data_IF_588394662584
#
_entry.id   IF_588394662584
#
_cell.length_a   1.000
_cell.length_b   1.000
_cell.length_c   1.000
_cell.angle_alpha   90.00
_cell.angle_beta   90.00
_cell.angle_gamma   90.00
#
_symmetry.space_group_name_H-M   'P 1'
#
loop_
_entity.id
_entity.type
_entity.pdbx_description
1 polymer ?
#
# COMPACT_ATOMS: atom_id res chain seq x y z
N UNK A 1 46.84 13.72 -61.48
CA UNK A 1 47.52 14.05 -59.76
C UNK A 1 46.31 14.01 -58.92
N UNK A 2 46.18 13.08 -58.01
CA UNK A 2 45.37 13.02 -56.86
C UNK A 2 44.65 14.03 -55.98
N UNK A 3 43.34 14.09 -55.88
CA UNK A 3 43.34 14.63 -54.33
C UNK A 3 41.45 13.85 -54.37
N UNK A 4 41.44 12.96 -53.37
CA UNK A 4 39.99 12.65 -52.89
C UNK A 4 39.30 13.94 -51.56
N UNK A 5 38.52 14.32 -51.65
CA UNK A 5 37.81 14.70 -50.24
C UNK A 5 37.37 13.76 -50.16
N UNK A 6 37.18 13.13 -49.23
CA UNK A 6 35.94 12.35 -47.88
C UNK A 6 35.32 13.07 -47.01
N UNK A 7 34.14 13.90 -47.49
CA UNK A 7 33.42 14.44 -46.69
C UNK A 7 32.78 13.83 -45.50
N UNK A 8 33.16 13.76 -44.33
CA UNK A 8 32.99 12.69 -43.31
C UNK A 8 31.88 13.69 -42.36
N UNK A 9 30.88 14.63 -43.01
CA UNK A 9 29.76 15.54 -42.57
C UNK A 9 28.42 14.44 -42.11
N UNK A 10 28.32 13.18 -42.68
CA UNK A 10 26.65 12.59 -42.10
C UNK A 10 27.21 12.06 -40.19
N UNK A 11 28.29 11.51 -40.08
CA UNK A 11 28.13 10.85 -38.83
C UNK A 11 28.41 12.09 -37.82
N UNK A 12 28.57 13.48 -37.77
CA UNK A 12 28.48 14.32 -36.59
C UNK A 12 27.10 14.65 -36.26
N UNK A 13 25.66 15.00 -37.70
CA UNK A 13 24.76 15.08 -37.40
C UNK A 13 23.78 14.27 -36.49
N UNK A 14 24.07 13.00 -36.98
CA UNK A 14 23.46 12.08 -35.94
C UNK A 14 24.26 12.08 -34.71
N UNK A 15 25.69 12.01 -34.16
CA UNK A 15 25.71 12.38 -32.69
C UNK A 15 25.35 13.14 -31.98
N UNK A 16 24.64 14.37 -32.82
CA UNK A 16 23.81 15.94 -32.10
C UNK A 16 22.43 15.63 -32.15
N UNK A 17 21.70 14.63 -32.61
CA UNK A 17 20.50 14.23 -31.98
C UNK A 17 20.02 13.23 -31.05
N UNK A 18 21.08 12.34 -31.57
CA UNK A 18 21.43 11.43 -29.99
C UNK A 18 21.47 12.48 -28.69
N UNK A 19 22.31 13.53 -28.61
CA UNK A 19 22.89 14.43 -27.36
C UNK A 19 21.69 15.00 -26.58
N UNK A 20 20.62 15.35 -27.49
CA UNK A 20 19.89 16.18 -27.31
C UNK A 20 18.63 16.07 -26.02
N UNK A 21 18.17 14.81 -26.14
CA UNK A 21 17.15 14.16 -25.16
C UNK A 21 17.72 13.43 -23.99
N UNK A 22 19.26 12.87 -24.65
CA UNK A 22 19.26 11.66 -22.82
C UNK A 22 19.55 12.47 -21.85
N UNK A 23 19.26 11.56 -20.84
CA UNK A 23 19.87 11.67 -19.29
C UNK A 23 18.39 11.73 -18.90
N UNK A 24 18.76 12.31 -17.36
CA UNK A 24 17.17 12.66 -16.28
C UNK A 24 16.48 13.75 -16.72
N UNK A 25 15.33 13.55 -17.05
CA UNK A 25 14.04 15.02 -16.68
C UNK A 25 13.16 14.44 -16.03
N UNK A 26 12.49 15.94 -15.48
CA UNK A 26 12.01 15.54 -14.39
C UNK A 26 10.68 16.58 -14.60
N UNK A 27 9.66 16.41 -13.70
CA UNK A 27 8.33 17.59 -14.23
C UNK A 27 7.35 17.32 -12.67
N UNK A 28 6.67 17.91 -12.93
CA UNK A 28 5.25 17.52 -11.76
C UNK A 28 3.93 17.50 -12.04
N UNK A 29 3.44 16.61 -12.24
CA UNK A 29 2.18 16.19 -12.32
C UNK A 29 1.31 17.21 -11.11
N UNK A 30 0.37 17.74 -11.62
CA UNK A 30 -1.01 18.66 -10.45
C UNK A 30 -1.93 17.57 -10.76
N UNK A 31 -2.14 16.72 -9.77
CA UNK A 31 -3.28 15.99 -9.40
C UNK A 31 -4.14 16.56 -8.14
N UNK A 32 -5.31 17.39 -8.45
CA UNK A 32 -5.82 17.55 -7.73
C UNK A 32 -5.16 18.37 -6.25
N UNK A 33 -4.49 19.69 -6.51
CA UNK A 33 -4.17 20.48 -6.11
C UNK A 33 -2.89 19.94 -5.53
N UNK A 34 -2.14 18.43 -5.69
CA UNK A 34 -0.64 17.73 -5.11
C UNK A 34 0.40 17.68 -5.92
N UNK A 35 1.31 18.29 -6.04
CA UNK A 35 2.34 17.79 -7.25
C UNK A 35 3.18 16.35 -6.76
N UNK A 36 2.56 15.73 -8.05
CA UNK A 36 3.48 14.03 -7.97
C UNK A 36 4.43 14.35 -8.54
N UNK A 37 6.12 14.20 -8.46
CA UNK A 37 7.25 14.30 -9.07
C UNK A 37 7.23 12.82 -10.41
N UNK A 38 6.99 13.61 -11.62
CA UNK A 38 7.37 12.40 -12.43
C UNK A 38 8.70 12.86 -12.63
N UNK A 39 9.66 11.45 -13.20
CA UNK A 39 10.66 11.42 -13.93
C UNK A 39 10.76 10.71 -14.92
N UNK A 40 11.93 11.00 -16.36
CA UNK A 40 12.09 9.70 -17.26
C UNK A 40 13.41 9.88 -17.14
N UNK A 41 14.59 8.67 -17.09
CA UNK A 41 15.26 8.23 -17.30
C UNK A 41 15.27 8.06 -19.37
N UNK A 42 16.32 8.57 -19.56
CA UNK A 42 15.85 8.39 -21.36
C UNK A 42 18.05 8.19 -21.74
N UNK A 43 18.24 6.70 -22.25
CA UNK A 43 19.62 6.18 -22.63
C UNK A 43 19.40 5.76 -23.84
N UNK A 44 20.51 5.97 -25.02
CA UNK A 44 20.33 5.64 -26.35
C UNK A 44 20.95 3.94 -26.28
N UNK A 45 20.50 3.07 -27.21
CA UNK A 45 20.34 1.92 -27.28
C UNK A 45 20.72 1.68 -28.68
N UNK A 46 20.83 0.36 -28.72
CA UNK A 46 21.41 -0.57 -30.31
C UNK A 46 20.31 0.09 -31.48
N UNK A 47 18.81 -0.07 -30.72
CA UNK A 47 18.15 0.73 -32.05
C UNK A 47 17.15 1.67 -32.05
N UNK A 48 18.14 2.88 -31.05
CA UNK A 48 16.94 4.04 -30.67
C UNK A 48 17.17 4.28 -29.11
N UNK A 49 16.34 5.13 -28.40
CA UNK A 49 16.25 5.51 -27.06
C UNK A 49 15.71 4.17 -26.19
N UNK A 50 16.08 4.19 -25.37
CA UNK A 50 15.19 3.40 -24.20
C UNK A 50 14.92 4.64 -23.05
N UNK A 51 13.61 4.00 -22.18
CA UNK A 51 13.13 4.95 -21.82
C UNK A 51 12.98 4.24 -20.31
N UNK A 52 12.97 4.69 -19.26
CA UNK A 52 12.58 4.19 -17.82
C UNK A 52 11.60 5.52 -17.04
N UNK A 53 10.22 5.23 -16.88
CA UNK A 53 9.45 6.05 -16.18
C UNK A 53 10.05 6.33 -14.68
N UNK A 54 9.46 6.96 -13.68
CA UNK A 54 9.87 6.68 -11.81
C UNK A 54 8.75 7.73 -11.70
N UNK A 55 7.81 7.46 -10.66
CA UNK A 55 7.23 8.21 -9.75
C UNK A 55 7.61 7.89 -8.03
N UNK A 56 8.58 8.95 -7.61
CA UNK A 56 9.27 8.60 -6.63
C UNK A 56 8.23 8.61 -5.69
N UNK A 57 7.37 9.32 -5.23
CA UNK A 57 6.31 9.89 -3.84
C UNK A 57 5.77 7.87 -4.17
N UNK A 58 5.29 7.58 -5.17
CA UNK A 58 4.39 6.45 -5.40
C UNK A 58 5.58 5.12 -5.62
N UNK A 59 6.25 5.36 -5.64
CA UNK A 59 6.83 3.64 -6.27
C UNK A 59 8.64 3.88 -6.50
N UNK A 60 9.15 3.25 -5.70
CA UNK A 60 10.78 2.94 -5.59
C UNK A 60 11.30 2.30 -7.26
N UNK A 61 10.49 1.39 -7.82
CA UNK A 61 10.45 0.23 -9.28
C UNK A 61 10.30 1.54 -10.44
N UNK A 62 11.41 1.98 -10.90
CA UNK A 62 11.22 2.10 -12.23
C UNK A 62 10.48 1.38 -13.26
N UNK A 63 9.83 1.66 -14.40
CA UNK A 63 8.53 1.33 -15.02
C UNK A 63 9.22 1.67 -16.45
N UNK A 64 9.85 0.32 -17.22
CA UNK A 64 10.47 0.70 -18.95
C UNK A 64 9.31 1.10 -19.81
N UNK A 65 9.28 1.82 -20.63
CA UNK A 65 8.29 2.35 -21.60
C UNK A 65 8.20 1.01 -22.27
N UNK A 66 6.90 0.95 -22.79
CA UNK A 66 6.68 0.26 -23.79
C UNK A 66 6.74 0.29 -25.10
N UNK A 67 6.60 2.34 -25.30
CA UNK A 67 7.42 2.80 -26.55
C UNK A 67 7.98 3.90 -26.50
N UNK A 68 9.01 4.62 -27.15
CA UNK A 68 9.33 5.94 -27.00
C UNK A 68 9.99 6.36 -28.56
N UNK A 69 9.89 7.54 -28.67
CA UNK A 69 9.62 8.33 -29.61
C UNK A 69 10.59 9.53 -29.74
N UNK A 70 11.54 9.98 -30.07
CA UNK A 70 12.16 11.48 -30.12
C UNK A 70 12.04 12.03 -31.60
N UNK A 71 11.83 12.71 -32.09
CA UNK A 71 11.28 13.32 -33.76
C UNK A 71 10.64 14.53 -33.84
N UNK A 72 11.79 15.60 -34.64
CA UNK A 72 11.25 16.98 -34.51
C UNK A 72 11.05 17.89 -33.49
N UNK A 73 11.58 17.49 -32.68
CA UNK A 73 11.55 17.81 -30.91
C UNK A 73 10.26 17.46 -30.21
N UNK A 74 9.59 16.81 -30.64
CA UNK A 74 8.66 16.05 -30.09
C UNK A 74 8.70 14.95 -29.26
N UNK A 75 8.65 14.57 -28.06
CA UNK A 75 8.62 13.50 -27.70
C UNK A 75 7.17 12.78 -27.34
N UNK A 76 7.77 11.51 -27.62
CA UNK A 76 6.27 10.47 -26.81
C UNK A 76 6.49 9.45 -26.05
N UNK A 77 6.19 9.19 -25.50
CA UNK A 77 6.28 7.80 -24.55
C UNK A 77 5.13 6.97 -24.30
N UNK A 78 5.35 5.69 -24.10
CA UNK A 78 3.96 4.97 -23.89
C UNK A 78 4.35 3.84 -22.53
N UNK A 79 3.47 3.90 -21.66
CA UNK A 79 3.81 2.25 -20.82
C UNK A 79 2.23 2.05 -20.91
N UNK A 80 2.45 0.74 -21.36
CA UNK A 80 1.27 -0.12 -21.11
C UNK A 80 1.18 -0.74 -19.70
N UNK A 81 1.73 -1.05 -18.98
CA UNK A 81 1.36 -1.49 -17.71
C UNK A 81 0.70 -0.42 -16.81
N UNK A 82 0.78 0.82 -16.67
CA UNK A 82 0.24 1.93 -16.16
C UNK A 82 -0.78 2.59 -16.72
N UNK A 83 -0.75 1.88 -18.19
CA UNK A 83 -2.22 2.43 -19.42
C UNK A 83 -1.57 4.41 -19.30
N UNK A 84 -0.50 4.15 -19.47
CA UNK A 84 -0.33 6.19 -19.13
C UNK A 84 0.68 5.91 -20.67
N UNK A 85 0.66 7.56 -21.23
CA UNK A 85 0.98 7.98 -21.90
C UNK A 85 2.19 9.70 -22.16
N UNK A 86 2.57 9.91 -22.71
CA UNK A 86 3.14 11.69 -22.65
C UNK A 86 3.47 12.00 -24.36
N UNK A 87 2.80 13.13 -24.86
CA UNK A 87 3.33 13.92 -25.56
C UNK A 87 3.55 14.91 -25.50
N UNK A 88 5.15 15.78 -25.46
CA UNK A 88 5.41 16.93 -25.27
C UNK A 88 6.00 17.27 -26.48
N UNK A 89 6.58 18.72 -26.34
CA UNK A 89 7.38 19.25 -27.83
C UNK A 89 8.84 20.07 -26.71
N UNK A 90 9.95 19.93 -27.03
CA UNK A 90 11.00 20.37 -26.54
C UNK A 90 11.29 21.72 -26.94
N UNK A 91 11.29 22.87 -26.22
CA UNK A 91 11.93 24.18 -26.89
C UNK A 91 12.44 24.45 -25.24
N UNK A 92 13.58 25.68 -25.60
CA UNK A 92 14.32 26.26 -24.75
C UNK A 92 14.55 25.33 -23.27
N UNK A 93 15.37 24.35 -23.91
CA UNK A 93 15.36 23.29 -22.64
C UNK A 93 14.11 22.21 -21.90
N UNK A 94 12.87 22.74 -22.35
CA UNK A 94 12.01 22.38 -21.55
C UNK A 94 11.19 21.33 -22.62
N UNK A 95 10.82 20.10 -22.34
CA UNK A 95 9.44 19.25 -23.25
C UNK A 95 8.19 19.85 -21.81
N UNK A 96 7.37 20.55 -22.64
CA UNK A 96 6.22 21.09 -22.89
C UNK A 96 5.45 19.71 -23.58
N UNK A 97 4.18 19.36 -22.53
CA UNK A 97 3.11 18.47 -23.15
C UNK A 97 1.83 18.18 -22.64
N UNK A 98 1.27 16.89 -22.31
CA UNK A 98 0.55 16.62 -21.65
C UNK A 98 0.48 14.71 -21.63
N UNK A 99 0.28 14.49 -20.22
CA UNK A 99 0.60 13.23 -19.51
C UNK A 99 -1.16 12.80 -19.57
N UNK A 100 -0.80 11.58 -19.83
CA UNK A 100 -2.32 11.05 -20.02
C UNK A 100 -2.29 9.55 -19.20
N UNK A 101 -3.27 9.48 -18.67
CA UNK A 101 -3.45 8.11 -17.74
C UNK A 101 -4.94 8.02 -17.48
N UNK A 102 -5.43 6.86 -17.33
CA UNK A 102 -6.81 6.09 -17.47
C UNK A 102 -8.20 7.43 -17.85
N UNK A 103 -7.85 7.86 -18.62
CA UNK A 103 -8.73 9.03 -19.17
C UNK A 103 -8.40 10.18 -18.75
N UNK A 104 -7.74 11.03 -18.06
CA UNK A 104 -7.50 12.06 -17.61
C UNK A 104 -5.97 12.80 -18.29
N UNK A 105 -6.09 14.21 -18.66
CA UNK A 105 -5.38 14.29 -19.42
C UNK A 105 -4.31 15.46 -18.32
N UNK A 106 -3.30 15.77 -18.35
CA UNK A 106 -2.56 16.41 -17.17
C UNK A 106 -1.59 17.21 -17.78
N UNK A 107 -1.55 18.47 -17.57
CA UNK A 107 0.00 19.36 -18.16
C UNK A 107 1.09 18.80 -17.85
N UNK A 108 2.02 18.76 -18.31
CA UNK A 108 3.32 18.19 -17.48
C UNK A 108 4.42 18.77 -18.48
N UNK A 109 5.45 19.83 -17.46
CA UNK A 109 6.36 20.33 -18.31
C UNK A 109 7.85 19.04 -17.48
N UNK A 110 8.47 18.85 -18.24
CA UNK A 110 9.71 18.16 -18.06
C UNK A 110 11.15 18.83 -18.15
N UNK A 111 11.65 19.39 -17.62
CA UNK A 111 13.07 19.80 -17.15
C UNK A 111 14.10 18.58 -17.02
N UNK A 112 15.51 19.23 -17.71
CA UNK A 112 16.54 18.96 -17.40
C UNK A 112 17.33 18.02 -16.18
N UNK A 113 17.13 17.35 -15.50
CA UNK A 113 17.96 17.00 -13.75
C UNK A 113 19.39 17.48 -13.84
N UNK A 114 19.75 18.02 -13.49
CA UNK A 114 21.46 17.79 -13.36
C UNK A 114 21.93 16.95 -12.42
N UNK A 115 21.15 16.48 -11.68
CA UNK A 115 21.03 14.95 -10.78
C UNK A 115 21.06 13.65 -11.74
N UNK A 116 21.59 12.34 -11.00
CA UNK A 116 20.94 11.42 -11.86
C UNK A 116 19.88 11.06 -11.23
N UNK A 117 18.78 10.13 -12.55
CA UNK A 117 18.06 10.08 -11.49
C UNK A 117 18.19 9.10 -9.95
N UNK A 118 18.92 8.36 -9.77
CA UNK A 118 19.37 8.01 -8.01
C UNK A 118 18.81 9.17 -7.35
N UNK A 119 19.45 10.11 -8.12
CA UNK A 119 19.80 11.24 -6.85
C UNK A 119 18.38 12.32 -7.05
N UNK A 120 17.97 12.71 -7.83
CA UNK A 120 16.72 12.66 -8.55
C UNK A 120 15.25 12.36 -7.36
N UNK A 121 15.61 10.82 -6.75
CA UNK A 121 14.47 10.26 -6.64
C UNK A 121 15.08 10.08 -5.13
N UNK A 122 15.63 10.93 -4.73
CA UNK A 122 16.15 10.35 -2.82
C UNK A 122 15.79 11.54 -2.00
N UNK A 123 15.36 10.74 -1.13
CA UNK A 123 15.20 12.15 0.44
C UNK A 123 15.98 11.29 1.12
N UNK A 124 16.45 12.22 2.14
CA UNK A 124 17.67 11.87 3.61
C UNK A 124 17.02 11.16 3.96
N UNK A 125 16.91 10.29 5.03
CA UNK A 125 17.34 10.02 6.05
C UNK A 125 16.53 10.90 7.19
N UNK A 126 15.48 10.48 8.18
CA UNK A 126 15.04 11.43 9.10
C UNK A 126 16.71 11.38 10.09
N UNK A 127 17.09 11.36 10.47
CA UNK A 127 18.70 10.85 11.67
C UNK A 127 18.34 11.76 12.95
N UNK A 128 18.51 12.74 13.44
CA UNK A 128 18.50 12.86 14.66
C UNK A 128 17.28 14.57 14.49
N UNK A 129 16.74 14.57 13.44
CA UNK A 129 15.94 15.44 13.10
C UNK A 129 14.57 15.09 13.94
N UNK A 130 14.07 16.55 14.22
CA UNK A 130 12.66 15.95 14.75
C UNK A 130 11.74 16.38 13.98
N UNK A 131 10.23 15.91 13.48
CA UNK A 131 9.29 15.41 13.00
C UNK A 131 8.58 16.90 13.15
N UNK A 132 7.84 17.36 12.30
CA UNK A 132 6.88 18.85 12.34
C UNK A 132 5.77 18.58 12.80
N UNK A 133 5.55 18.05 13.81
CA UNK A 133 3.74 18.14 14.17
C UNK A 133 2.96 19.20 14.12
N UNK A 134 3.43 20.42 14.26
CA UNK A 134 2.77 21.62 13.69
C UNK A 134 1.80 21.58 12.32
N UNK A 135 2.96 21.24 11.76
CA UNK A 135 2.64 21.16 10.50
C UNK A 135 1.79 19.71 9.96
N UNK A 136 2.49 18.92 10.39
CA UNK A 136 1.10 17.60 10.27
C UNK A 136 -0.31 18.03 10.98
N UNK A 137 -0.73 18.98 11.74
CA UNK A 137 -1.35 19.00 12.69
C UNK A 137 -2.40 20.04 12.09
N UNK A 138 -1.53 20.64 11.17
CA UNK A 138 -2.37 22.17 10.43
C UNK A 138 -2.45 21.38 8.88
N UNK A 139 -2.43 20.20 8.78
CA UNK A 139 -2.63 19.29 7.51
C UNK A 139 -3.26 18.02 7.84
N UNK A 140 -4.07 17.83 8.60
CA UNK A 140 -4.92 16.72 9.28
C UNK A 140 -6.18 17.55 9.46
N UNK A 141 -5.73 18.83 9.85
CA UNK A 141 -7.19 19.63 10.05
C UNK A 141 -7.66 20.14 8.94
N UNK A 142 -6.92 20.48 7.89
CA UNK A 142 -6.84 21.19 6.43
C UNK A 142 -7.71 20.03 5.55
N UNK A 143 -7.20 18.62 5.96
CA UNK A 143 -7.72 17.54 5.61
C UNK A 143 -9.43 17.34 6.14
N UNK A 144 -9.19 17.29 7.51
CA UNK A 144 -10.85 17.58 7.91
C UNK A 144 -11.98 17.70 7.49
N UNK A 145 -11.46 19.29 7.04
CA UNK A 145 -12.25 20.67 6.81
C UNK A 145 -12.70 20.33 4.85
N UNK A 146 -11.67 20.31 4.40
CA UNK A 146 -11.77 20.36 2.92
C UNK A 146 -12.22 18.76 2.29
N UNK A 147 -11.69 17.94 2.87
CA UNK A 147 -11.97 16.18 2.10
C UNK A 147 -12.96 15.38 2.82
N UNK A 148 -13.69 16.08 3.99
CA UNK A 148 -14.29 15.14 4.82
C UNK A 148 -14.40 13.97 5.43
N UNK A 149 -12.63 14.26 5.64
CA UNK A 149 -12.83 12.71 6.11
C UNK A 149 -12.28 12.90 7.75
N UNK A 150 -13.32 11.88 8.58
CA UNK A 150 -13.04 11.38 9.69
C UNK A 150 -12.06 10.59 10.26
N UNK A 151 -11.68 10.43 11.37
CA UNK A 151 -10.71 9.13 11.39
C UNK A 151 -9.61 9.72 12.94
N UNK A 152 -8.67 8.91 12.51
CA UNK A 152 -6.83 9.04 13.54
C UNK A 152 -5.62 8.82 12.51
N UNK A 153 -4.89 9.58 13.55
CA UNK A 153 -3.43 9.56 13.07
C UNK A 153 -2.67 9.26 13.89
N UNK A 154 -1.41 8.38 13.90
CA UNK A 154 -0.61 7.99 14.83
C UNK A 154 0.78 7.66 14.52
N UNK A 155 1.62 8.37 14.96
CA UNK A 155 2.92 8.47 14.99
C UNK A 155 3.79 7.98 15.84
N UNK A 156 4.40 6.75 15.71
CA UNK A 156 5.49 6.40 16.40
C UNK A 156 6.89 6.80 16.31
N UNK A 157 8.11 6.76 17.08
CA UNK A 157 9.43 6.96 16.26
C UNK A 157 10.31 5.98 17.79
N UNK A 158 11.16 5.16 17.23
CA UNK A 158 12.09 4.50 18.05
C UNK A 158 11.19 3.85 19.44
N UNK A 159 10.57 3.04 19.29
CA UNK A 159 9.34 2.33 19.97
C UNK A 159 9.02 3.42 21.09
N UNK A 160 8.30 5.29 21.30
CA UNK A 160 7.95 5.72 21.28
C UNK A 160 6.48 6.68 20.68
N UNK A 161 5.62 6.44 21.07
CA UNK A 161 4.85 7.67 20.77
C UNK A 161 5.12 9.01 20.45
N UNK A 162 5.28 9.89 19.60
CA UNK A 162 5.49 11.38 18.98
C UNK A 162 4.65 11.91 18.78
N UNK A 163 3.35 11.45 17.77
CA UNK A 163 2.56 12.16 17.91
C UNK A 163 0.75 11.52 17.39
N UNK A 164 -0.06 11.81 18.03
CA UNK A 164 -1.64 11.31 17.67
C UNK A 164 -2.71 12.29 17.50
N UNK A 165 -3.49 12.25 16.65
CA UNK A 165 -4.35 13.17 16.74
C UNK A 165 -5.20 12.67 15.82
N UNK A 166 -7.12 12.98 16.13
CA UNK A 166 -8.09 12.43 16.11
C UNK A 166 -8.60 13.59 15.46
N UNK A 167 -9.11 13.63 14.46
CA UNK A 167 -9.65 14.64 13.16
C UNK A 167 -11.15 14.34 12.65
N UNK A 168 -11.68 15.80 12.41
CA UNK A 168 -13.72 15.32 12.09
C UNK A 168 -14.32 15.03 12.92
N UNK A 169 -14.01 14.73 13.66
CA UNK A 169 -15.12 13.96 14.72
C UNK A 169 -16.27 14.97 15.10
N UNK A 170 -15.79 16.10 15.05
CA UNK A 170 -16.66 17.57 15.70
C UNK A 170 -17.95 17.57 14.54
N UNK A 171 -17.78 17.33 14.00
CA UNK A 171 -18.73 17.01 12.25
C UNK A 171 -19.76 16.38 12.18
N UNK A 172 -19.35 14.93 13.09
CA UNK A 172 -20.91 14.17 13.63
C UNK A 172 -21.73 14.10 14.41
N UNK A 173 -22.87 13.64 13.92
CA UNK A 173 -24.03 13.69 15.00
C UNK A 173 -23.99 12.85 15.77
N UNK A 174 -23.91 13.02 17.10
CA UNK A 174 -24.00 11.97 18.20
C UNK A 174 -22.94 11.47 18.58
N UNK A 175 -21.82 11.87 19.24
CA UNK A 175 -20.30 11.43 19.86
C UNK A 175 -19.93 11.37 21.01
N UNK A 176 -19.51 9.75 21.37
CA UNK A 176 -18.45 9.30 22.81
C UNK A 176 -17.76 8.64 21.70
N UNK A 177 -16.66 9.14 21.80
CA UNK A 177 -15.20 8.83 21.35
C UNK A 177 -14.00 9.47 22.32
N UNK A 178 -12.87 9.04 22.35
CA UNK A 178 -11.71 8.59 22.87
C UNK A 178 -10.36 8.21 22.14
N UNK A 179 -9.14 7.97 22.93
CA UNK A 179 -8.18 7.51 22.28
C UNK A 179 -7.92 6.28 22.42
N UNK A 180 -8.80 5.46 23.34
CA UNK A 180 -9.45 3.80 23.09
C UNK A 180 -10.23 3.48 22.14
N UNK A 181 -10.97 4.18 21.55
CA UNK A 181 -11.66 4.01 20.46
C UNK A 181 -11.47 3.19 19.53
N UNK A 182 -11.50 2.43 19.07
CA UNK A 182 -11.15 1.52 17.98
C UNK A 182 -11.51 1.49 17.11
N UNK A 183 -11.28 1.29 15.43
CA UNK A 183 -11.43 1.07 13.98
C UNK A 183 -11.62 -0.31 13.69
N UNK A 184 -12.29 -0.19 12.71
CA UNK A 184 -12.31 -1.71 12.12
C UNK A 184 -10.97 -1.75 11.07
N UNK A 185 -9.88 -2.50 11.13
CA UNK A 185 -9.18 -2.31 10.88
C UNK A 185 -8.48 -3.01 9.15
N UNK A 186 -10.25 -3.63 9.03
CA UNK A 186 -9.60 -4.50 7.46
C UNK A 186 -8.80 -5.17 7.69
N UNK A 187 -8.07 -5.16 6.44
CA UNK A 187 -7.23 -6.19 5.92
C UNK A 187 -5.75 -6.05 6.49
N UNK A 188 -5.48 -4.93 7.62
CA UNK A 188 -4.42 -5.30 8.53
C UNK A 188 -4.67 -6.83 9.25
N UNK A 189 -5.92 -7.20 9.63
CA UNK A 189 -6.14 -8.14 10.06
C UNK A 189 -5.01 -8.94 9.47
N UNK A 190 -4.81 -9.34 8.50
CA UNK A 190 -3.57 -10.78 7.89
C UNK A 190 -2.80 -10.25 8.51
N UNK A 191 -1.62 -9.71 8.26
CA UNK A 191 -0.75 -9.35 9.16
C UNK A 191 -0.50 -9.82 9.97
N UNK A 192 -1.68 -9.91 11.33
CA UNK A 192 -2.05 -10.42 12.80
C UNK A 192 -1.82 -11.94 12.46
N UNK A 193 -2.72 -12.07 11.75
CA UNK A 193 -2.86 -13.75 11.24
C UNK A 193 -1.36 -14.40 10.77
N UNK A 194 -0.96 -13.84 9.56
CA UNK A 194 0.24 -13.89 9.08
C UNK A 194 1.41 -13.99 10.28
N UNK A 195 1.52 -13.45 11.06
CA UNK A 195 2.69 -13.17 12.26
C UNK A 195 2.26 -14.73 13.05
N UNK A 196 0.81 -15.08 13.76
CA UNK A 196 0.72 -16.13 14.22
C UNK A 196 1.10 -17.37 13.36
N UNK A 197 0.48 -17.94 12.01
CA UNK A 197 1.50 -18.93 10.85
C UNK A 197 2.71 -18.57 11.40
N UNK A 198 3.60 -17.38 10.63
CA UNK A 198 5.01 -17.68 10.79
C UNK A 198 5.44 -17.95 12.04
N UNK A 199 4.90 -17.84 13.53
CA UNK A 199 5.42 -18.40 14.86
C UNK A 199 5.20 -19.75 14.59
N UNK A 200 3.98 -20.05 14.44
CA UNK A 200 4.01 -21.42 14.20
C UNK A 200 5.42 -22.58 13.04
N UNK A 201 5.46 -21.95 11.91
CA UNK A 201 6.81 -21.74 10.96
C UNK A 201 8.32 -22.23 11.78
N UNK A 202 8.29 -20.96 12.66
CA UNK A 202 9.82 -20.89 13.48
C UNK A 202 9.45 -21.85 14.49
N UNK A 203 8.41 -22.73 15.01
CA UNK A 203 8.47 -23.35 15.88
C UNK A 203 8.23 -25.05 15.31
N UNK A 204 8.30 -24.74 13.74
CA UNK A 204 8.41 -26.65 12.63
C UNK A 204 6.99 -26.88 13.08
N UNK A 205 6.04 -26.36 13.90
CA UNK A 205 4.30 -26.91 13.44
C UNK A 205 3.90 -27.07 12.59
N UNK A 206 4.17 -25.89 11.79
CA UNK A 206 3.79 -25.72 10.10
C UNK A 206 4.58 -25.93 9.14
N UNK A 207 4.74 -25.86 8.24
CA UNK A 207 6.05 -25.88 6.84
C UNK A 207 5.30 -25.01 5.97
N UNK A 208 5.78 -23.88 4.91
CA UNK A 208 5.74 -23.58 4.24
C UNK A 208 5.03 -23.99 3.12
N UNK A 209 5.37 -25.15 3.06
CA UNK A 209 5.44 -25.95 1.54
C UNK A 209 4.17 -27.25 2.15
N UNK A 210 3.63 -27.09 3.03
CA UNK A 210 2.92 -27.82 3.33
C UNK A 210 1.61 -27.62 2.47
N UNK A 211 0.91 -28.43 2.32
CA UNK A 211 -0.09 -28.07 1.03
C UNK A 211 -1.47 -28.35 1.64
N UNK A 212 -2.29 -27.56 0.81
CA UNK A 212 -3.62 -27.03 1.49
C UNK A 212 -4.39 -28.43 1.64
N UNK A 213 -4.50 -29.77 0.81
CA UNK A 213 -4.91 -30.30 0.84
C UNK A 213 -4.71 -31.35 2.15
N UNK A 214 -3.71 -31.40 2.76
CA UNK A 214 -3.27 -31.87 4.28
C UNK A 214 -4.52 -30.94 5.25
N UNK A 215 -4.98 -29.77 5.08
CA UNK A 215 -5.99 -29.38 5.81
C UNK A 215 -7.36 -29.70 5.19
N UNK A 216 -7.94 -29.48 3.93
CA UNK A 216 -9.07 -29.60 3.02
C UNK A 216 -9.05 -30.17 1.73
N UNK A 217 -8.99 -31.33 1.72
CA UNK A 217 -8.76 -32.04 0.67
C UNK A 217 -9.60 -31.88 -0.20
N UNK A 218 -10.97 -31.86 -0.10
CA UNK A 218 -11.91 -31.14 -1.29
C UNK A 218 -12.00 -30.24 -1.90
N UNK A 219 -10.96 -29.09 -1.69
CA UNK A 219 -11.11 -28.02 -2.44
C UNK A 219 -9.95 -27.95 -3.63
N UNK A 220 -10.46 -27.58 -4.59
CA UNK A 220 -10.29 -27.29 -5.60
C UNK A 220 -8.26 -26.61 -6.11
N UNK A 221 -7.54 -27.69 -6.17
CA UNK A 221 -6.41 -27.68 -6.10
C UNK A 221 -5.42 -27.36 -5.39
N UNK A 222 -5.98 -28.26 -4.30
CA UNK A 222 -5.70 -28.28 -2.79
C UNK A 222 -4.32 -28.93 -2.63
N UNK A 223 -3.83 -29.94 -3.11
CA UNK A 223 -2.80 -30.86 -3.42
C UNK A 223 -1.73 -29.87 -4.44
N UNK A 224 -1.98 -29.05 -4.75
CA UNK A 224 -0.89 -27.83 -5.55
C UNK A 224 -0.50 -27.18 -4.61
N UNK A 225 -1.87 -25.94 -3.69
CA UNK A 225 -1.13 -24.90 -3.43
C UNK A 225 -0.76 -24.89 -2.10
N UNK A 226 0.04 -23.99 -1.52
CA UNK A 226 0.68 -24.48 -0.56
C UNK A 226 0.36 -23.35 0.64
N UNK A 227 0.95 -23.26 2.09
CA UNK A 227 0.56 -22.30 2.94
C UNK A 227 1.44 -20.85 2.12
N UNK A 228 2.66 -21.08 1.53
CA UNK A 228 3.50 -20.18 1.36
C UNK A 228 2.87 -19.31 -0.01
N UNK A 229 2.09 -19.79 -0.33
CA UNK A 229 0.76 -19.40 -1.53
C UNK A 229 -0.64 -18.80 -1.28
N UNK A 230 -0.84 -19.11 -0.08
CA UNK A 230 -2.05 -18.47 0.47
C UNK A 230 -1.70 -16.94 1.67
N UNK A 231 -0.17 -17.15 1.75
CA UNK A 231 0.24 -15.64 2.66
C UNK A 231 0.35 -15.13 1.71
N UNK A 232 1.30 -15.55 0.30
CA UNK A 232 1.97 -13.66 -0.74
C UNK A 232 0.77 -13.63 -1.56
N UNK A 233 -0.62 -14.57 -1.59
CA UNK A 233 -1.34 -14.72 -2.77
C UNK A 233 -0.90 -14.89 -4.50
N UNK A 234 -0.25 -15.76 -4.24
CA UNK A 234 -0.27 -16.87 -5.63
C UNK A 234 -0.61 -18.13 -5.61
N UNK A 235 -1.64 -18.41 -5.03
CA UNK A 235 -2.89 -19.61 -4.66
C UNK A 235 -3.54 -19.96 -5.59
N UNK A 236 -4.35 -19.21 -6.33
CA UNK A 236 -5.02 -19.09 -7.24
C UNK A 236 -6.83 -19.32 -6.76
N UNK A 237 -6.65 -19.20 -5.48
CA UNK A 237 -8.04 -19.07 -5.09
C UNK A 237 -8.72 -17.95 -5.30
N UNK A 238 -10.18 -17.62 -5.37
CA UNK A 238 -11.05 -16.69 -5.44
C UNK A 238 -10.83 -16.06 -4.05
N UNK A 239 -11.72 -14.76 -4.20
CA UNK A 239 -12.22 -13.62 -3.08
C UNK A 239 -13.25 -14.06 -2.95
N UNK A 240 -13.73 -14.98 -1.67
CA UNK A 240 -15.05 -14.94 -1.19
C UNK A 240 -16.05 -13.98 -0.84
N UNK A 241 -15.26 -12.81 -0.20
CA UNK A 241 -15.83 -11.40 0.07
C UNK A 241 -15.66 -10.38 -0.91
N UNK A 242 -15.24 -10.94 -2.02
CA UNK A 242 -15.80 -9.88 -3.78
C UNK A 242 -17.26 -10.17 -3.92
N UNK A 243 -17.45 -8.64 -4.62
CA UNK A 243 -18.90 -8.63 -5.18
C UNK A 243 -20.01 -9.11 -3.74
N UNK A 244 -20.01 -8.20 -2.83
CA UNK A 244 -21.48 -7.66 -1.61
C UNK A 244 -22.54 -8.31 -2.30
N UNK A 245 -22.22 -10.01 -2.31
CA UNK A 245 -23.23 -10.83 -1.49
C UNK A 245 -24.23 -10.34 -0.13
N UNK A 246 -25.40 -10.73 -0.31
CA UNK A 246 -26.31 -10.23 1.05
C UNK A 246 -25.88 -11.10 2.34
N UNK A 247 -24.91 -12.00 2.05
CA UNK A 247 -24.50 -12.73 2.67
C UNK A 247 -23.36 -12.52 3.66
N UNK A 248 -23.10 -11.45 3.14
CA UNK A 248 -21.57 -10.47 3.70
C UNK A 248 -22.00 -9.50 4.89
N UNK A 249 -23.11 -8.92 4.55
CA UNK A 249 -23.78 -7.36 5.26
C UNK A 249 -24.81 -7.99 6.23
N UNK A 250 -25.88 -9.01 6.19
CA UNK A 250 -26.78 -9.77 6.99
C UNK A 250 -26.08 -10.60 7.93
N UNK A 251 -27.09 -11.62 8.43
CA UNK A 251 -27.08 -12.46 9.29
C UNK A 251 -25.26 -13.32 9.11
N UNK A 252 -25.05 -13.83 10.09
CA UNK A 252 -23.86 -14.27 10.56
C UNK A 252 -24.24 -15.64 9.84
N UNK A 253 -23.05 -16.40 8.89
CA UNK A 253 -23.62 -17.53 7.93
C UNK A 253 -22.29 -18.80 8.68
N UNK A 254 -22.51 -19.86 8.68
CA UNK A 254 -21.96 -21.33 9.05
C UNK A 254 -20.58 -20.93 8.17
N UNK A 255 -19.67 -21.91 8.91
CA UNK A 255 -18.46 -21.82 7.96
C UNK A 255 -18.56 -22.88 7.34
N UNK A 256 -19.52 -23.76 7.48
CA UNK A 256 -19.87 -24.70 6.24
C UNK A 256 -20.29 -23.96 4.67
N UNK A 257 -20.94 -22.82 4.60
CA UNK A 257 -21.55 -21.87 3.67
C UNK A 257 -20.05 -21.17 3.17
N UNK A 258 -19.19 -20.44 3.67
CA UNK A 258 -17.93 -19.34 3.96
C UNK A 258 -17.19 -20.94 3.01
N UNK A 259 -16.87 -21.45 3.17
CA UNK A 259 -16.03 -22.87 2.65
C UNK A 259 -16.92 -23.56 1.25
N UNK A 260 -18.31 -23.72 1.09
CA UNK A 260 -18.55 -23.90 0.24
C UNK A 260 -18.70 -23.01 -1.09
N UNK A 261 -18.86 -21.66 -0.46
CA UNK A 261 -18.66 -20.69 -1.32
C UNK A 261 -17.35 -20.52 -1.95
N UNK A 262 -16.04 -20.45 -1.18
CA UNK A 262 -14.70 -20.60 -1.46
C UNK A 262 -14.38 -21.73 -2.54
N UNK A 263 -15.15 -23.02 -2.24
CA UNK A 263 -14.71 -24.34 -3.09
C UNK A 263 -15.54 -23.81 -4.75
N UNK A 264 -16.98 -23.15 -4.64
CA UNK A 264 -17.75 -22.96 -5.65
C UNK A 264 -16.96 -21.54 -7.00
N UNK A 265 -15.55 -20.90 -6.00
CA UNK A 265 -15.04 -20.16 -6.73
C UNK A 265 -13.95 -20.89 -7.83
N UNK A 266 -13.91 -22.27 -7.70
CA UNK A 266 -13.01 -22.77 -8.43
C UNK A 266 -11.54 -22.44 -8.68
N UNK A 267 -10.76 -22.69 -9.87
CA UNK A 267 -9.47 -22.36 -9.38
C UNK A 267 -9.25 -20.74 -10.97
N UNK A 268 -9.10 -19.84 -10.13
CA UNK A 268 -8.84 -19.03 -11.20
C UNK A 268 -7.28 -18.86 -11.97
N UNK A 269 -6.14 -19.64 -11.16
CA UNK A 269 -4.74 -19.83 -12.49
C UNK A 269 -4.57 -20.59 -11.56
N UNK A 270 -3.35 -21.51 -11.97
CA UNK A 270 -2.37 -22.20 -11.06
C UNK A 270 -1.50 -21.85 -10.27
N UNK A 271 -1.01 -22.08 -9.25
CA UNK A 271 -0.12 -21.57 -7.77
C UNK A 271 1.13 -21.23 -8.79
N UNK A 272 1.34 -19.72 -7.99
CA UNK A 272 2.76 -19.25 -8.36
C UNK A 272 2.53 -18.61 -10.17
N UNK A 273 1.56 -18.81 -10.94
CA UNK A 273 1.57 -18.06 -12.32
C UNK A 273 1.54 -16.49 -11.87
N UNK A 274 0.72 -15.92 -11.00
CA UNK A 274 0.04 -14.74 -10.78
C UNK A 274 0.30 -14.31 -9.03
N UNK A 275 0.27 -12.80 -8.66
CA UNK A 275 -0.31 -12.11 -7.84
C UNK A 275 -1.97 -11.75 -8.07
N UNK A 276 -2.71 -12.76 -7.07
CA UNK A 276 -4.29 -11.80 -6.90
C UNK A 276 -4.26 -12.48 -5.58
N UNK A 277 -4.73 -10.74 -5.51
CA UNK A 277 -5.55 -10.74 -3.68
C UNK A 277 -6.74 -11.88 -3.81
N UNK A 278 -6.50 -12.44 -2.16
CA UNK A 278 -7.55 -13.64 -1.90
C UNK A 278 -8.33 -13.74 -0.77
N UNK A 279 -9.07 -12.99 0.39
CA UNK A 279 -9.61 -13.00 1.12
C UNK A 279 -9.74 -14.52 1.80
N UNK A 280 -10.36 -15.67 0.82
CA UNK A 280 -10.54 -17.63 0.60
C UNK A 280 -9.35 -17.89 1.13
N UNK A 281 -8.06 -17.25 1.38
CA UNK A 281 -6.90 -17.96 1.28
C UNK A 281 -6.35 -17.74 2.87
N UNK A 282 -6.98 -16.30 3.50
CA UNK A 282 -6.75 -15.80 4.79
C UNK A 282 -8.32 -16.33 5.75
N UNK A 283 -9.19 -16.49 5.05
CA UNK A 283 -10.07 -17.40 5.59
C UNK A 283 -9.91 -18.77 6.01
N UNK A 284 -9.10 -19.57 5.02
CA UNK A 284 -8.87 -20.72 5.13
C UNK A 284 -7.49 -21.10 6.68
N UNK A 285 -6.51 -19.78 6.17
CA UNK A 285 -4.87 -20.02 7.03
C UNK A 285 -5.72 -19.59 8.69
N UNK A 286 -6.87 -19.09 8.71
CA UNK A 286 -7.18 -18.68 10.13
C UNK A 286 -7.70 -20.07 10.18
N UNK A 287 -8.74 -20.63 9.59
CA UNK A 287 -9.37 -21.79 10.23
C UNK A 287 -7.99 -23.50 10.31
N UNK A 288 -7.16 -23.18 9.26
CA UNK A 288 -5.86 -24.39 9.88
C UNK A 288 -5.84 -23.82 11.16
N UNK A 289 -5.52 -22.60 11.60
CA UNK A 289 -4.97 -22.18 12.59
C UNK A 289 -5.95 -22.46 13.92
N UNK A 290 -6.95 -22.52 13.74
CA UNK A 290 -7.88 -22.93 15.30
C UNK A 290 -8.04 -24.86 15.03
N UNK A 291 -8.01 -25.07 13.73
CA UNK A 291 -7.82 -26.85 13.95
C UNK A 291 -7.04 -27.46 14.59
N UNK A 292 -5.45 -26.75 14.22
CA UNK A 292 -4.36 -26.92 14.79
C UNK A 292 -3.78 -27.27 16.38
N UNK A 293 -4.92 -25.84 16.91
CA UNK A 293 -4.32 -25.45 18.17
C UNK A 293 -5.80 -25.45 19.00
N UNK A 294 -6.78 -25.96 18.48
CA UNK A 294 -8.43 -26.43 18.91
C UNK A 294 -8.91 -25.52 19.66
N UNK A 295 -8.31 -23.94 19.34
CA UNK A 295 -8.97 -23.07 19.84
C UNK A 295 -9.44 -21.82 18.93
N UNK A 296 -10.49 -20.85 19.42
CA UNK A 296 -11.29 -20.11 18.43
C UNK A 296 -9.54 -18.88 17.96
N UNK A 297 -10.24 -18.05 17.20
CA UNK A 297 -9.27 -16.91 16.66
C UNK A 297 -8.80 -15.89 17.61
N UNK A 298 -10.23 -15.52 18.45
CA UNK A 298 -9.72 -14.03 19.48
C UNK A 298 -8.59 -14.89 20.12
N UNK A 299 -8.69 -16.31 20.98
CA UNK A 299 -8.01 -16.36 22.24
C UNK A 299 -6.74 -16.61 21.44
N UNK A 300 -6.51 -17.12 20.33
CA UNK A 300 -5.23 -17.63 19.39
C UNK A 300 -4.17 -16.15 19.45
N UNK A 301 -4.91 -14.85 18.99
CA UNK A 301 -4.60 -13.85 18.55
C UNK A 301 -4.25 -12.88 20.24
N UNK A 302 -5.15 -13.12 21.39
CA UNK A 302 -4.98 -12.81 22.61
C UNK A 302 -3.86 -13.48 23.51
N UNK A 303 -3.31 -14.78 23.16
CA UNK A 303 -2.39 -15.92 23.84
C UNK A 303 -0.94 -15.51 23.29
N UNK A 304 -1.33 -15.02 21.70
CA UNK A 304 -0.11 -15.30 20.75
C UNK A 304 0.88 -13.77 20.63
N UNK A 305 -0.41 -12.77 20.68
CA UNK A 305 -0.36 -11.31 20.20
C UNK A 305 -0.83 -10.12 21.29
N UNK A 306 -1.62 -10.19 21.40
CA UNK A 306 -2.19 -8.86 21.86
C UNK A 306 -1.89 -8.81 23.64
N UNK A 307 -2.20 -10.10 24.15
CA UNK A 307 -1.28 -9.98 25.71
C UNK A 307 0.35 -10.04 25.80
N UNK A 308 0.83 -10.36 25.02
CA UNK A 308 2.43 -10.64 24.91
C UNK A 308 2.75 -9.38 25.07
N UNK A 309 2.49 -7.89 23.54
CA UNK A 309 2.62 -6.84 23.91
C UNK A 309 1.37 -5.70 24.19
N UNK A 310 0.91 -5.73 24.83
CA UNK A 310 0.26 -5.36 25.69
C UNK A 310 -0.62 -4.39 25.07
N UNK A 311 -1.37 -4.83 24.19
CA UNK A 311 -2.87 -4.42 23.78
C UNK A 311 -3.41 -4.57 24.04
N UNK A 312 -4.17 -3.90 24.48
CA UNK A 312 -6.08 -3.25 25.23
C UNK A 312 -6.80 -3.29 24.62
N UNK A 313 -6.55 -2.46 23.33
CA UNK A 313 -7.66 -2.15 22.85
C UNK A 313 -7.98 -2.70 20.97
N UNK A 314 -7.46 -3.92 21.18
CA UNK A 314 -7.11 -5.12 19.87
C UNK A 314 -7.43 -5.93 19.83
N UNK A 315 -9.30 -6.48 19.37
CA UNK A 315 -10.03 -7.75 19.97
C UNK A 315 -10.16 -8.00 18.45
N UNK A 316 -10.62 -9.45 17.92
CA UNK A 316 -11.22 -9.86 16.81
C UNK A 316 -13.23 -9.60 17.39
N UNK A 317 -13.57 -9.37 16.11
CA UNK A 317 -14.86 -9.80 15.95
C UNK A 317 -16.03 -10.64 17.32
N UNK A 318 -15.23 -11.53 17.58
CA UNK A 318 -15.19 -13.10 18.36
C UNK A 318 -15.29 -12.49 19.48
N UNK A 319 -14.64 -11.16 19.93
CA UNK A 319 -14.54 -10.95 21.53
C UNK A 319 -16.05 -9.64 21.73
N UNK A 320 -16.61 -9.33 20.90
CA UNK A 320 -17.91 -8.80 20.86
C UNK A 320 -17.34 -7.20 21.32
N UNK A 321 -16.54 -6.62 20.44
CA UNK A 321 -15.99 -5.08 21.12
C UNK A 321 -16.86 -4.04 20.79
N UNK A 322 -16.75 -3.07 22.00
CA UNK A 322 -18.22 -2.19 22.38
C UNK A 322 -17.46 -0.53 22.02
N UNK A 323 -16.35 -0.59 22.05
CA UNK A 323 -15.86 0.94 22.36
C UNK A 323 -15.08 1.15 20.32
N UNK A 324 -15.94 0.51 19.48
CA UNK A 324 -15.61 0.69 18.01
C UNK A 324 -16.78 1.84 17.42
N UNK A 325 -15.24 2.70 16.55
CA UNK A 325 -16.12 3.90 16.20
C UNK A 325 -16.74 3.12 15.21
N UNK A 326 -18.15 4.19 14.59
CA UNK A 326 -19.15 4.00 13.92
C UNK A 326 -18.45 4.22 12.64
N UNK A 327 -19.07 3.40 11.38
CA UNK A 327 -18.49 3.84 10.11
C UNK A 327 -19.38 4.89 9.20
N UNK A 328 -19.15 6.15 8.47
CA UNK A 328 -19.50 6.77 8.03
C UNK A 328 -19.37 6.91 6.81
N UNK A 329 -20.76 7.80 6.10
CA UNK A 329 -20.60 8.03 4.43
C UNK A 329 -21.10 9.40 4.35
N UNK A 330 -20.20 10.36 3.66
CA UNK A 330 -20.33 11.60 3.48
C UNK A 330 -21.17 11.66 2.32
N UNK A 331 -22.58 11.98 2.40
CA UNK A 331 -23.56 12.47 1.34
C UNK A 331 -24.31 13.70 1.67
N UNK A 332 -24.94 14.17 0.52
CA UNK A 332 -25.69 15.61 0.73
C UNK A 332 -25.30 16.23 1.72
N UNK A 333 -23.85 16.95 1.83
CA UNK A 333 -23.39 17.89 2.48
C UNK A 333 -23.46 17.43 4.02
N UNK A 334 -23.70 16.13 4.73
CA UNK A 334 -23.51 15.61 5.85
C UNK A 334 -22.97 14.12 5.87
N UNK A 335 -22.11 14.05 7.30
CA UNK A 335 -22.30 12.73 7.32
C UNK A 335 -23.51 11.70 7.98
N UNK A 336 -23.61 10.67 7.46
CA UNK A 336 -24.80 9.69 7.45
C UNK A 336 -23.83 8.04 7.99
N UNK A 337 -24.38 7.63 9.31
CA UNK A 337 -24.36 6.26 9.80
C UNK A 337 -24.06 5.49 8.25
N UNK A 338 -23.51 4.44 7.97
CA UNK A 338 -23.29 3.09 7.42
C UNK A 338 -23.36 2.08 8.12
N UNK A 339 -23.86 0.84 7.79
CA UNK A 339 -23.71 -0.17 8.25
C UNK A 339 -22.53 -0.92 7.54
N UNK A 340 -21.25 -1.37 8.11
CA UNK A 340 -20.47 -2.48 7.67
C UNK A 340 -20.46 -3.49 7.55
N UNK A 341 -19.91 -4.81 7.54
CA UNK A 341 -19.61 -5.81 7.02
C UNK A 341 -20.07 -6.43 8.46
N UNK A 342 -21.22 -7.87 7.98
CA UNK A 342 -20.98 -8.55 9.10
C UNK A 342 -19.25 -9.06 9.40
N UNK A 343 -18.20 -9.19 10.37
CA UNK A 343 -17.05 -9.19 10.29
C UNK A 343 -17.15 -10.31 10.85
N UNK A 344 -17.85 -11.47 11.55
CA UNK A 344 -18.06 -12.55 11.70
C UNK A 344 -17.78 -13.45 10.30
N UNK A 345 -18.01 -13.09 9.07
CA UNK A 345 -18.09 -13.82 8.07
C UNK A 345 -16.91 -13.31 7.25
N UNK A 346 -15.91 -12.38 7.91
CA UNK A 346 -14.56 -12.62 7.17
C UNK A 346 -13.00 -12.51 8.22
N UNK A 347 -13.89 -13.58 8.82
CA UNK A 347 -12.88 -14.24 10.42
C UNK A 347 -11.61 -14.15 8.91
N UNK A 348 -10.65 -13.59 10.09
CA UNK A 348 -8.99 -13.63 9.66
C UNK A 348 -8.40 -12.77 8.43
N UNK A 349 -9.37 -12.38 7.75
CA UNK A 349 -9.08 -11.78 6.69
C UNK A 349 -9.27 -10.14 6.81
N UNK A 350 -10.48 -9.86 7.66
CA UNK A 350 -10.86 -8.19 8.27
C UNK A 350 -11.44 -8.25 9.44
N UNK A 351 -11.46 -8.64 10.18
CA UNK A 351 -12.33 -8.69 11.59
C UNK A 351 -11.93 -8.38 12.98
N UNK A 352 -10.64 -7.63 12.40
CA UNK A 352 -9.65 -7.26 14.15
C UNK A 352 -10.41 -5.93 13.73
N UNK A 353 -10.57 -5.12 15.24
CA UNK A 353 -10.59 -4.13 15.46
C UNK A 353 -9.38 -3.51 16.37
N UNK A 354 -8.65 -2.33 16.13
CA UNK A 354 -7.76 -1.76 16.56
C UNK A 354 -7.17 -0.38 17.17
N UNK A 355 -6.45 0.57 17.83
CA UNK A 355 -6.34 2.00 17.44
C UNK A 355 -5.27 2.31 16.99
N UNK A 356 -4.86 3.11 16.36
CA UNK A 356 -3.53 3.70 15.31
C UNK A 356 -2.57 3.49 16.27
N UNK A 357 -2.45 4.14 17.91
CA UNK A 357 -1.36 3.62 18.78
C UNK A 357 -1.07 2.33 18.55
N UNK A 358 -2.44 1.43 18.71
CA UNK A 358 -1.74 -0.04 18.90
C UNK A 358 -1.27 -0.91 18.33
N UNK A 359 -1.37 -0.20 16.72
CA UNK A 359 -1.58 -1.07 15.50
C UNK A 359 0.00 0.14 15.32
N UNK A 360 0.60 0.83 15.54
CA UNK A 360 2.01 1.43 16.05
C UNK A 360 3.13 -0.11 16.85
N UNK A 361 2.07 -0.43 17.99
CA UNK A 361 3.03 -0.74 18.96
C UNK A 361 3.14 -2.71 18.07
N UNK A 362 1.98 -2.82 18.12
CA UNK A 362 2.19 -3.99 16.76
C UNK A 362 3.17 -4.14 15.47
N UNK A 363 3.27 -3.25 15.10
CA UNK A 363 4.10 -3.52 13.64
C UNK A 363 5.62 -3.06 14.28
N UNK A 364 6.22 -2.06 15.33
CA UNK A 364 7.24 -2.33 15.89
C UNK A 364 7.44 -3.61 16.54
N UNK A 365 6.55 -4.53 17.28
CA UNK A 365 7.06 -5.16 18.22
C UNK A 365 7.35 -6.47 16.94
N UNK A 366 6.67 -7.03 15.68
CA UNK A 366 6.60 -7.35 14.89
C UNK A 366 8.64 -6.81 13.96
N UNK A 367 8.97 -6.13 14.15
CA UNK A 367 9.88 -5.54 13.25
C UNK A 367 11.44 -5.64 14.10
N UNK A 368 10.86 -5.30 15.72
CA UNK A 368 11.96 -5.62 16.95
C UNK A 368 12.27 -7.18 17.04
N UNK A 369 11.38 -8.11 16.98
CA UNK A 369 12.02 -9.18 17.19
C UNK A 369 11.07 -9.45 18.36
N UNK A 370 9.84 -9.15 18.96
CA UNK A 370 9.40 -9.58 19.95
C UNK A 370 7.99 -10.50 19.62
N UNK A 371 8.14 -10.64 18.42
CA UNK A 371 6.93 -11.62 17.62
C UNK A 371 7.39 -12.75 17.21
N UNK A 372 8.34 -12.18 16.45
CA UNK A 372 8.99 -13.33 15.43
C UNK A 372 10.88 -12.94 15.52
N UNK A 373 11.40 -14.34 15.01
CA UNK A 373 12.47 -13.73 15.06
C UNK A 373 13.02 -13.33 13.71
N UNK A 374 14.32 -12.37 13.96
CA UNK A 374 14.38 -11.73 12.18
C UNK A 374 14.88 -12.67 11.30
N UNK A 375 15.34 -13.67 11.34
CA UNK A 375 15.12 -14.56 10.13
C UNK A 375 13.49 -15.01 9.49
N UNK A 376 12.98 -15.17 10.41
CA UNK A 376 11.34 -15.89 10.22
C UNK A 376 10.52 -13.86 9.61
N UNK A 377 10.96 -13.16 10.32
CA UNK A 377 10.42 -11.81 9.65
C UNK A 377 11.18 -11.16 8.25
N UNK A 378 12.53 -12.13 8.04
CA UNK A 378 13.04 -11.96 6.87
C UNK A 378 11.95 -12.35 5.37
N UNK A 379 11.96 -13.81 6.02
CA UNK A 379 11.21 -14.63 4.48
C UNK A 379 9.47 -13.82 4.78
N UNK A 380 9.36 -13.09 5.69
CA UNK A 380 7.89 -12.10 5.38
C UNK A 380 8.61 -10.79 4.21
N UNK A 381 8.89 -10.53 4.45
CA UNK A 381 9.51 -9.06 3.39
C UNK A 381 9.74 -9.60 2.10
N UNK A 382 9.02 -8.70 1.69
CA UNK A 382 9.19 -8.65 0.42
C UNK A 382 10.63 -8.38 -0.43
N UNK A 383 11.21 -9.20 -1.44
CA UNK A 383 12.30 -9.07 -1.95
C UNK A 383 11.95 -8.56 -3.58
N UNK A 384 11.71 -9.23 -4.85
CA UNK A 384 11.65 -8.38 -6.22
C UNK A 384 10.29 -7.95 -6.12
N UNK A 385 9.73 -7.52 -5.57
CA UNK A 385 8.27 -7.72 -5.61
C UNK A 385 7.70 -6.52 -4.32
N UNK A 386 6.36 -6.01 -4.52
CA UNK A 386 6.01 -5.24 -3.54
C UNK A 386 4.97 -5.72 -2.44
N UNK A 387 4.49 -7.18 -2.55
CA UNK A 387 4.17 -7.93 -1.53
C UNK A 387 5.04 -9.33 -1.33
N UNK A 388 5.23 -9.40 -0.05
CA UNK A 388 5.52 -10.83 0.46
C UNK A 388 4.57 -11.66 0.77
N UNK A 389 5.55 -12.29 2.56
CA UNK A 389 4.25 -13.14 3.13
C UNK A 389 3.65 -12.27 4.35
N UNK A 390 1.96 -11.53 3.08
CA UNK A 390 1.24 -10.58 3.84
C UNK A 390 2.16 -9.18 4.68
N UNK A 391 3.42 -9.11 3.78
CA UNK A 391 4.10 -7.87 4.31
C UNK A 391 3.70 -6.91 3.08
N UNK A 392 3.87 -5.69 2.53
CA UNK A 392 3.92 -5.26 1.80
C UNK A 392 5.12 -4.10 1.65
N UNK A 393 5.84 -3.57 0.71
CA UNK A 393 6.27 -2.38 0.61
C UNK A 393 5.26 -1.16 0.51
N UNK A 394 5.96 -0.12 0.89
CA UNK A 394 4.69 1.21 0.78
C UNK A 394 5.99 2.15 0.87
N UNK A 395 6.62 2.45 -0.42
CA UNK A 395 7.29 2.93 -1.18
C UNK A 395 7.24 4.77 -0.64
N UNK A 396 8.24 5.40 -0.76
CA UNK A 396 8.08 6.89 -0.79
C UNK A 396 9.67 7.38 -1.38
N UNK A 397 9.92 8.09 -2.16
CA UNK A 397 11.45 8.08 -2.71
C UNK A 397 12.16 6.84 -2.84
N UNK A 398 13.22 6.83 -2.20
CA UNK A 398 13.98 6.03 -1.87
C UNK A 398 13.86 5.25 0.09
N UNK A 399 12.94 6.30 0.68
CA UNK A 399 12.24 5.22 1.85
C UNK A 399 11.44 4.27 1.95
N UNK A 400 11.39 2.80 1.81
CA UNK A 400 10.45 1.99 2.10
C UNK A 400 10.02 1.84 3.33
N UNK A 401 8.93 2.06 3.99
CA UNK A 401 8.25 1.43 4.91
C UNK A 401 7.26 0.03 4.63
N UNK A 402 7.35 -0.92 5.35
CA UNK A 402 6.83 -2.29 5.32
C UNK A 402 5.65 -1.98 6.05
N UNK A 403 4.38 -2.84 5.49
CA UNK A 403 3.26 -2.86 6.09
C UNK A 403 1.95 -3.84 5.49
N UNK A 404 0.85 -3.24 5.73
CA UNK A 404 -0.55 -3.36 5.21
C UNK A 404 -1.57 -2.02 5.37
N UNK A 405 -2.21 -2.29 4.47
CA UNK A 405 -3.51 -1.42 4.17
C UNK A 405 -4.81 -2.13 4.57
N UNK A 406 -5.80 -1.45 5.11
CA UNK A 406 -7.23 -2.18 5.38
C UNK A 406 -8.68 -1.21 4.80
N UNK A 407 -9.51 -2.27 4.34
CA UNK A 407 -10.10 -1.27 3.89
C UNK A 407 -11.96 -2.31 3.95
N UNK A 408 -12.36 -1.92 4.32
CA UNK A 408 -14.01 -2.20 4.67
C UNK A 408 -15.12 -1.43 3.85
N UNK A 409 -16.21 -1.68 4.38
CA UNK A 409 -17.28 -0.57 3.95
C UNK A 409 -17.33 1.05 4.35
N UNK A 410 -16.67 0.96 5.58
CA UNK A 410 -16.51 2.29 6.06
C UNK A 410 -15.03 2.81 6.64
N UNK A 411 -14.12 1.80 6.60
CA UNK A 411 -13.41 2.00 7.03
C UNK A 411 -11.51 2.29 6.40
N UNK A 412 -11.08 3.00 5.99
CA UNK A 412 -9.33 2.94 5.16
C UNK A 412 -8.75 3.24 6.36
N UNK A 413 -7.62 2.45 6.29
CA UNK A 413 -6.59 1.81 7.10
C UNK A 413 -5.35 2.11 6.62
N UNK A 414 -4.47 2.09 7.06
CA UNK A 414 -2.65 1.90 6.89
C UNK A 414 -2.10 2.40 8.20
N UNK A 415 -1.32 0.85 8.11
CA UNK A 415 -0.26 0.37 9.41
C UNK A 415 0.95 0.22 8.24
N UNK A 416 1.86 1.26 8.46
CA UNK A 416 3.30 0.95 8.03
C UNK A 416 4.89 1.43 8.73
N UNK A 417 5.73 0.12 8.78
CA UNK A 417 6.52 0.91 9.48
C UNK A 417 8.45 1.17 8.98
N UNK A 418 8.88 2.11 8.79
CA UNK A 418 10.50 2.43 8.30
C UNK A 418 11.20 1.50 9.17
N UNK A 419 12.07 0.40 8.67
CA UNK A 419 13.57 -0.06 9.73
C UNK A 419 14.37 1.14 9.88
N UNK A 420 14.37 1.62 8.88
CA UNK A 420 15.81 2.96 8.54
C UNK A 420 15.55 3.78 9.96
N UNK A 421 14.45 4.56 9.90
CA UNK A 421 14.31 5.41 10.39
C UNK A 421 13.92 5.35 12.35
N UNK A 422 13.21 3.92 11.90
CA UNK A 422 12.50 3.41 13.39
C UNK A 422 11.06 4.24 13.27
N UNK A 423 10.17 4.35 12.16
CA UNK A 423 9.21 4.78 12.70
C UNK A 423 8.41 4.14 12.08
N UNK A 424 7.14 4.01 12.84
CA UNK A 424 5.72 3.32 12.27
C UNK A 424 4.54 4.61 12.44
N UNK A 425 4.27 4.16 11.11
CA UNK A 425 2.47 5.04 10.99
C UNK A 425 1.66 4.40 10.78
N UNK A 426 0.18 4.90 11.84
CA UNK A 426 -1.05 4.05 11.30
C UNK A 426 -1.97 5.02 11.22
N UNK A 427 -2.89 5.04 10.02
CA UNK A 427 -3.85 5.82 9.65
C UNK A 427 -5.46 5.05 9.91
N UNK A 428 -6.32 5.57 10.28
CA UNK A 428 -7.58 4.78 10.49
C UNK A 428 -8.42 5.91 9.67
N UNK A 429 -9.52 6.23 9.23
CA UNK A 429 -10.21 6.99 8.38
C UNK A 429 -11.68 5.98 8.10
N UNK A 430 -12.59 6.54 9.09
CA UNK A 430 -13.54 6.13 9.00
C UNK A 430 -14.53 6.89 8.43
N UNK A 431 -14.62 7.32 7.35
CA UNK A 431 -15.36 7.78 6.48
C UNK A 431 -15.32 7.47 5.25
N UNK A 432 -16.56 7.14 4.10
CA UNK A 432 -16.09 7.43 2.81
C UNK A 432 -16.71 8.40 1.79
N UNK A 433 -15.70 8.49 0.80
CA UNK A 433 -16.29 8.73 -0.24
C UNK A 433 -16.25 10.13 -1.08
N UNK A 434 -15.25 10.25 -0.25
CA UNK A 434 -14.46 12.15 -1.45
C UNK A 434 -13.22 12.39 -0.93
N UNK A 435 -11.87 11.82 -1.11
CA UNK A 435 -11.10 12.08 -0.73
C UNK A 435 -9.93 10.80 -1.50
N UNK A 436 -8.69 10.97 -1.54
CA UNK A 436 -7.64 10.22 -2.12
C UNK A 436 -7.07 9.42 -0.81
N UNK A 437 -7.10 8.51 -0.36
CA UNK A 437 -6.17 7.85 0.60
C UNK A 437 -4.52 8.17 1.05
N UNK A 438 -4.49 7.67 -0.64
CA UNK A 438 -3.04 7.90 -0.79
C UNK A 438 -2.35 9.37 -1.22
N UNK A 439 -3.14 10.45 -1.51
CA UNK A 439 -3.12 11.66 -1.14
C UNK A 439 -2.75 12.19 0.38
N UNK A 440 -3.32 11.81 1.02
CA UNK A 440 -3.59 12.06 2.28
C UNK A 440 -2.19 11.53 3.12
N UNK A 441 -1.84 10.30 2.58
CA UNK A 441 -0.66 9.53 3.22
C UNK A 441 0.63 10.38 2.59
N UNK A 442 1.00 10.37 1.36
CA UNK A 442 1.76 10.92 1.06
C UNK A 442 2.05 12.70 1.50
N UNK A 443 1.31 13.22 1.47
CA UNK A 443 0.93 14.55 2.60
C UNK A 443 1.83 14.28 3.80
N UNK A 444 1.61 13.45 4.76
CA UNK A 444 1.95 13.12 6.12
C UNK A 444 3.24 12.73 5.88
N UNK A 445 3.67 11.54 5.19
CA UNK A 445 4.83 11.16 4.53
C UNK A 445 5.95 12.28 4.02
N UNK A 446 5.41 13.39 3.60
CA UNK A 446 6.09 14.46 2.89
C UNK A 446 6.29 15.16 4.01
N UNK A 447 5.71 15.81 5.17
CA UNK A 447 5.91 16.61 6.65
C UNK A 447 6.72 15.91 7.12
N UNK A 448 6.69 14.57 6.90
CA UNK A 448 7.73 13.83 7.78
C UNK A 448 9.01 13.73 7.28
N UNK A 449 9.54 13.90 6.17
CA UNK A 449 10.71 13.55 5.34
C UNK A 449 11.13 15.37 5.11
N UNK A 450 10.39 16.12 5.17
CA UNK A 450 10.69 17.86 4.85
C UNK A 450 10.47 18.07 3.15
N UNK A 451 9.77 17.24 2.87
CA UNK A 451 9.57 17.56 1.13
C UNK A 451 8.86 18.16 0.76
N UNK A 452 8.70 19.04 -0.50
CA UNK A 452 7.63 19.93 -0.38
C UNK A 452 6.47 19.32 -0.68
N UNK A 453 5.49 19.97 0.17
CA UNK A 453 4.05 19.71 0.20
C UNK A 453 3.18 21.05 0.59
N UNK A 454 2.58 21.41 -0.42
CA UNK A 454 2.10 22.89 -0.29
C UNK A 454 -0.09 22.50 0.21
N UNK A 455 -0.75 23.43 1.14
CA UNK A 455 -1.91 23.14 0.85
C UNK A 455 -2.38 24.17 1.12
N UNK A 456 -3.94 24.60 1.09
CA UNK A 456 -4.23 25.84 1.15
C UNK A 456 -4.22 26.64 2.56
N UNK A 457 -3.59 26.19 3.46
CA UNK A 457 -3.27 26.75 5.03
C UNK A 457 -1.91 27.23 5.33
N UNK A 458 -1.19 26.86 4.32
CA UNK A 458 0.24 27.25 4.00
C UNK A 458 0.86 28.58 3.89
#
# INVERSE_FOLDING_TARGET
MKIRFFTFILLLAVQHIFAQIEGTWKGDLSIQGIKLPLVIEIKSGENGYKSTLYSPKQSSQGFPTSKFTFENSELFFENKLLQAQYKGTLKDGKITGTFTQGGMNMPLILEKAEKTAAQAHSVPNIGNREINTEKLTRYIEYFAEKQHGVGSVSISRNGKKIYQKSFGQNQLPHQNYNENTGYQIGSITKLFLATMIMQDVEKGKLNLSDKLSKFYPHLPNADKITLKNMLNHTSGLGDYVSETGEWLMNETVSEKMVLDSIAKQGVLFEPNEKVKYSNSAYYLLCKILEKKHKKPFNVLLKDRITKKIGLKNTFSVLDYPKNIFASYQFTNGKYALVKDFNFVNALGAGDITSTTDELNVFIQALFSGKLLKKETLQMMLPVDTTYGLCVRKVPFYNQTYYGHGGTTLGTDALMAYNPTDDIAISICVNSRGLYSTNEFNIGILSIIYDEPFEFEKE
#
